data_IF_949715955186
#
_entry.id   IF_949715955186
#
_cell.length_a   1.000
_cell.length_b   1.000
_cell.length_c   1.000
_cell.angle_alpha   90.00
_cell.angle_beta   90.00
_cell.angle_gamma   90.00
#
_symmetry.space_group_name_H-M   'P 1'
#
loop_
_entity.id
_entity.type
_entity.pdbx_description
1 polymer ?
#
# COMPACT_ATOMS: atom_id res chain seq x y z
N UNK A 1 -19.88 22.55 -3.36
CA UNK A 1 -20.01 21.98 -2.24
C UNK A 1 -19.91 23.31 -0.44
N UNK A 2 -20.92 22.99 0.48
CA UNK A 2 -20.61 23.79 1.62
C UNK A 2 -19.60 22.98 2.67
N UNK A 3 -19.35 21.82 2.27
CA UNK A 3 -18.67 20.59 3.25
C UNK A 3 -17.76 19.94 2.51
N UNK A 4 -16.69 19.72 3.17
CA UNK A 4 -15.53 19.36 2.89
C UNK A 4 -15.86 17.93 2.53
N UNK A 5 -15.37 17.39 1.36
CA UNK A 5 -15.08 16.14 0.49
C UNK A 5 -14.78 14.62 2.13
N UNK A 6 -14.89 13.81 2.18
CA UNK A 6 -15.21 12.95 3.18
C UNK A 6 -13.51 12.39 2.84
N UNK A 7 -13.17 12.66 1.74
CA UNK A 7 -11.69 12.18 1.60
C UNK A 7 -10.04 13.24 2.40
N UNK A 8 -10.52 14.21 1.97
CA UNK A 8 -10.29 15.70 2.81
C UNK A 8 -10.34 15.85 4.42
N UNK A 9 -10.78 14.82 5.39
CA UNK A 9 -11.08 14.60 6.36
C UNK A 9 -9.62 14.09 6.88
N UNK A 10 -8.83 14.89 7.86
CA UNK A 10 -7.72 13.96 8.14
C UNK A 10 -8.21 13.31 9.66
N UNK A 11 -9.38 13.14 10.15
CA UNK A 11 -9.62 12.36 11.10
C UNK A 11 -10.19 11.49 10.26
N UNK A 12 -9.93 9.92 10.47
CA UNK A 12 -10.01 8.88 10.14
C UNK A 12 -11.20 8.38 10.66
N UNK A 13 -12.00 8.79 11.92
CA UNK A 13 -13.38 8.17 12.24
C UNK A 13 -14.28 9.29 12.00
N UNK A 14 -14.10 10.85 11.12
CA UNK A 14 -15.05 11.31 11.35
C UNK A 14 -15.04 11.35 9.31
N UNK A 15 -13.80 10.47 8.76
CA UNK A 15 -13.94 10.45 7.09
C UNK A 15 -14.96 9.02 7.10
N UNK A 16 -14.75 8.03 7.94
CA UNK A 16 -15.55 7.03 7.86
C UNK A 16 -16.74 7.26 8.24
N UNK A 17 -17.73 8.13 9.05
CA UNK A 17 -18.73 8.53 9.70
C UNK A 17 -19.25 9.43 8.33
N UNK A 18 -18.75 10.53 7.24
CA UNK A 18 -18.93 11.30 6.30
C UNK A 18 -19.37 10.06 5.24
N UNK A 19 -18.42 9.24 4.57
CA UNK A 19 -18.65 8.46 3.47
C UNK A 19 -20.10 7.89 4.04
N UNK A 20 -20.16 7.15 5.56
CA UNK A 20 -21.90 6.57 5.69
C UNK A 20 -23.02 7.25 5.45
N UNK A 21 -22.57 8.53 5.94
CA UNK A 21 -23.53 9.52 6.12
C UNK A 21 -24.54 9.82 4.40
N UNK A 22 -23.80 9.24 3.08
CA UNK A 22 -23.76 9.64 1.80
C UNK A 22 -24.25 8.08 0.96
N UNK A 23 -24.09 6.89 2.15
CA UNK A 23 -24.78 5.51 1.77
C UNK A 23 -23.18 4.54 1.02
N UNK A 24 -22.51 4.83 1.34
CA UNK A 24 -21.17 4.34 0.63
C UNK A 24 -20.21 4.38 2.18
N UNK A 25 -19.76 2.35 2.14
CA UNK A 25 -18.85 1.87 3.15
C UNK A 25 -17.45 2.61 3.38
N UNK A 26 -16.94 2.60 4.50
CA UNK A 26 -15.01 2.70 4.73
C UNK A 26 -15.03 1.76 5.05
N UNK A 27 -13.35 1.49 5.74
CA UNK A 27 -12.59 0.46 6.24
C UNK A 27 -11.75 1.40 7.01
N UNK A 28 -11.86 1.59 8.44
CA UNK A 28 -10.35 2.40 8.78
C UNK A 28 -9.41 1.68 8.74
N UNK A 29 -8.46 2.01 8.39
CA UNK A 29 -6.76 1.75 8.16
C UNK A 29 -6.13 2.28 9.31
N UNK A 30 -5.46 1.06 10.08
CA UNK A 30 -4.27 1.42 10.90
C UNK A 30 -2.75 0.70 10.48
N UNK A 31 -2.00 2.21 10.65
CA UNK A 31 -0.50 1.38 10.50
C UNK A 31 -0.65 0.98 11.60
N UNK A 32 0.80 -0.14 11.08
CA UNK A 32 1.28 -0.95 12.17
C UNK A 32 2.94 -0.60 12.56
N UNK A 33 3.38 -0.24 13.43
CA UNK A 33 4.46 0.34 13.68
C UNK A 33 5.64 -0.46 13.53
N UNK A 34 6.86 -0.09 13.22
CA UNK A 34 8.02 -0.72 13.22
C UNK A 34 9.00 0.10 14.46
N UNK A 35 10.35 -0.13 14.48
CA UNK A 35 11.35 0.38 15.22
C UNK A 35 12.61 0.42 14.76
N UNK A 36 13.37 1.00 15.68
CA UNK A 36 14.83 0.67 15.21
C UNK A 36 15.85 0.78 16.23
N UNK A 37 16.97 0.54 16.04
CA UNK A 37 17.52 0.40 17.27
C UNK A 37 17.80 1.52 17.93
N UNK A 38 18.09 0.87 19.49
CA UNK A 38 18.40 2.58 20.35
C UNK A 38 19.39 3.79 19.91
N UNK A 39 21.02 2.88 19.17
CA UNK A 39 21.99 3.45 18.95
C UNK A 39 21.46 4.12 18.15
N UNK A 40 20.94 3.69 16.95
CA UNK A 40 20.68 4.65 15.76
C UNK A 40 20.07 6.32 16.24
N UNK A 41 20.89 7.12 15.09
CA UNK A 41 20.58 8.75 15.85
C UNK A 41 20.62 9.45 14.42
N UNK A 42 19.95 9.92 14.13
CA UNK A 42 19.80 11.05 12.57
C UNK A 42 19.88 12.64 12.56
N UNK A 43 20.63 13.06 11.96
CA UNK A 43 20.28 14.27 11.46
C UNK A 43 20.27 15.22 10.16
N UNK A 44 19.03 15.86 10.29
CA UNK A 44 18.39 16.27 8.86
C UNK A 44 19.31 17.25 8.20
N UNK A 45 19.55 17.76 7.40
CA UNK A 45 20.37 18.71 6.28
C UNK A 45 19.42 18.74 5.22
N UNK A 46 19.98 20.03 5.13
CA UNK A 46 19.17 20.87 3.35
C UNK A 46 20.00 21.03 2.66
N UNK A 47 20.07 20.68 1.43
CA UNK A 47 20.75 21.68 0.20
C UNK A 47 20.43 22.45 -0.34
N UNK A 48 20.72 24.06 -0.62
CA UNK A 48 19.52 24.66 -1.36
C UNK A 48 19.84 24.51 -2.46
N UNK A 49 19.01 25.44 -3.64
CA UNK A 49 19.55 25.09 -4.92
C UNK A 49 20.34 25.89 -5.38
N UNK A 50 21.64 25.28 -6.22
CA UNK A 50 22.20 26.15 -7.04
C UNK A 50 21.87 27.56 -8.12
N UNK A 51 20.65 27.26 -8.82
CA UNK A 51 20.21 28.52 -9.66
C UNK A 51 18.99 28.35 -9.84
N UNK A 52 18.60 28.79 -10.48
CA UNK A 52 16.97 29.27 -11.01
C UNK A 52 16.56 27.64 -11.41
N UNK A 53 15.49 27.23 -11.65
CA UNK A 53 14.69 25.95 -11.69
C UNK A 53 15.30 24.88 -11.23
N UNK A 54 16.21 24.73 -10.29
CA UNK A 54 16.29 23.51 -9.28
C UNK A 54 15.21 24.07 -7.84
N UNK A 55 15.66 22.52 -7.03
CA UNK A 55 14.79 22.31 -6.41
C UNK A 55 15.56 22.21 -4.75
N UNK A 56 14.98 22.18 -3.24
CA UNK A 56 15.83 22.56 -2.35
C UNK A 56 16.28 20.70 -2.19
N UNK A 57 17.09 20.11 -1.65
CA UNK A 57 17.55 18.59 -1.70
C UNK A 57 17.50 18.27 -0.28
N UNK A 58 16.28 17.42 0.46
CA UNK A 58 16.17 16.89 2.06
C UNK A 58 17.36 15.95 1.40
N UNK A 59 17.72 15.95 3.10
CA UNK A 59 18.79 15.22 3.28
C UNK A 59 18.87 14.31 5.07
N UNK A 60 18.83 13.12 4.90
CA UNK A 60 18.64 12.37 6.40
C UNK A 60 19.94 11.63 6.42
N UNK A 61 20.86 11.66 6.98
CA UNK A 61 21.70 10.78 7.72
C UNK A 61 21.39 10.02 8.77
N UNK A 62 21.49 8.61 8.96
CA UNK A 62 21.15 7.99 9.92
C UNK A 62 22.63 7.05 10.04
N UNK A 63 23.17 7.44 11.54
CA UNK A 63 24.60 7.30 11.90
C UNK A 63 23.93 5.50 12.57
N UNK A 64 24.54 4.50 12.33
CA UNK A 64 24.20 3.37 12.72
C UNK A 64 25.50 2.79 13.33
N UNK A 65 25.59 1.15 14.06
CA UNK A 65 26.74 0.89 14.73
C UNK A 65 27.77 0.17 13.59
N UNK A 66 27.08 0.36 11.80
CA UNK A 66 27.73 -0.09 11.14
C UNK A 66 28.10 0.57 9.96
N UNK A 67 28.39 2.02 10.29
CA UNK A 67 27.95 3.38 9.53
C UNK A 67 26.97 4.01 9.20
N UNK A 68 26.77 5.40 8.31
CA UNK A 68 26.00 5.61 7.76
C UNK A 68 25.54 5.78 6.58
N UNK A 69 24.08 5.61 6.73
CA UNK A 69 23.31 5.75 5.58
C UNK A 69 22.58 6.84 5.52
N UNK A 70 22.33 7.23 3.87
CA UNK A 70 22.09 8.66 3.84
C UNK A 70 21.14 8.69 2.40
N UNK A 71 20.30 9.34 2.79
CA UNK A 71 19.34 9.36 1.69
C UNK A 71 18.71 10.67 1.13
N UNK A 72 18.69 11.05 0.55
CA UNK A 72 18.55 12.52 -0.75
C UNK A 72 17.33 12.51 -1.24
N UNK A 73 16.77 13.68 -1.07
CA UNK A 73 14.65 13.51 -1.62
C UNK A 73 15.25 14.86 -2.33
N UNK A 74 14.72 15.34 -3.65
CA UNK A 74 14.65 16.59 -4.17
C UNK A 74 12.84 17.21 -3.76
N UNK A 75 13.00 18.26 -3.50
CA UNK A 75 11.60 18.84 -3.61
C UNK A 75 11.22 19.19 -4.60
N UNK A 76 9.85 19.45 -5.12
CA UNK A 76 9.12 19.73 -6.28
C UNK A 76 8.65 21.54 -5.63
N UNK A 77 8.41 21.71 -7.69
CA UNK A 77 7.41 23.04 -7.16
C UNK A 77 6.14 23.39 -6.96
N UNK A 78 5.90 21.66 -7.12
CA UNK A 78 4.63 21.24 -6.83
C UNK A 78 3.77 21.50 -5.08
N UNK A 79 2.88 22.90 -5.22
CA UNK A 79 2.47 23.06 -3.89
C UNK A 79 1.14 21.64 -3.21
N UNK A 80 1.76 21.55 -1.88
CA UNK A 80 0.89 20.31 -1.61
C UNK A 80 -0.98 20.46 -1.28
N UNK A 81 -1.08 21.43 -1.87
CA UNK A 81 -2.52 21.91 -2.15
C UNK A 81 -2.66 21.86 -3.56
N UNK A 82 -2.03 21.41 -4.58
CA UNK A 82 -2.45 21.51 -6.39
C UNK A 82 -2.78 20.41 -6.61
N UNK A 83 -2.24 18.52 -5.67
CA UNK A 83 -1.86 17.40 -6.28
C UNK A 83 -1.69 16.80 -5.16
N UNK A 84 -1.54 15.59 -5.47
CA UNK A 84 -0.94 14.82 -4.71
C UNK A 84 0.58 14.13 -4.19
N UNK A 85 1.11 15.18 -4.26
CA UNK A 85 2.77 15.39 -4.17
C UNK A 85 2.82 15.84 -2.73
N UNK A 86 3.29 14.37 -2.38
CA UNK A 86 3.49 15.03 -0.57
C UNK A 86 5.04 15.49 -0.34
N UNK A 87 4.92 16.80 -0.27
CA UNK A 87 6.14 17.50 0.34
C UNK A 87 6.38 17.07 1.66
N UNK A 88 7.37 16.18 2.20
CA UNK A 88 7.51 16.12 3.34
C UNK A 88 8.87 17.24 3.84
N UNK A 89 8.55 17.55 5.36
CA UNK A 89 9.54 18.74 5.62
C UNK A 89 10.95 17.99 5.99
N UNK A 90 10.69 16.69 6.30
CA UNK A 90 11.90 15.96 6.61
C UNK A 90 11.75 14.68 5.36
N UNK A 91 12.54 13.93 5.32
CA UNK A 91 12.77 12.97 4.61
C UNK A 91 12.59 11.62 5.40
N UNK A 92 11.45 11.19 5.26
CA UNK A 92 11.21 9.72 6.15
C UNK A 92 12.43 8.48 5.71
N UNK A 93 12.41 7.65 6.43
CA UNK A 93 12.80 6.16 6.55
C UNK A 93 12.67 5.71 5.09
N UNK A 94 11.00 5.86 4.81
CA UNK A 94 11.11 5.35 3.51
C UNK A 94 9.44 5.76 3.02
N UNK A 95 9.58 6.39 2.19
CA UNK A 95 7.91 6.70 1.39
C UNK A 95 8.12 6.72 -0.43
N UNK A 96 7.15 6.30 -0.63
CA UNK A 96 6.52 5.75 -1.91
C UNK A 96 6.94 7.01 -2.87
N UNK A 97 6.19 8.09 -2.62
CA UNK A 97 6.92 9.06 -3.62
C UNK A 97 7.97 9.89 -3.45
N UNK A 98 8.82 9.53 -2.83
CA UNK A 98 10.05 10.08 -2.89
C UNK A 98 10.92 8.92 -3.73
N UNK A 99 11.02 7.67 -4.27
CA UNK A 99 11.36 6.95 -5.16
C UNK A 99 12.10 7.58 -6.20
N UNK A 100 10.83 8.56 -7.02
CA UNK A 100 11.18 9.14 -8.63
C UNK A 100 11.93 10.60 -8.31
N UNK A 101 12.19 10.94 -6.95
CA UNK A 101 12.15 12.09 -6.61
C UNK A 101 13.91 12.11 -5.61
N UNK A 102 14.09 10.54 -4.98
CA UNK A 102 15.68 10.22 -4.42
C UNK A 102 16.78 10.75 -5.78
N UNK A 103 17.82 11.81 -5.39
CA UNK A 103 19.06 11.53 -5.70
C UNK A 103 19.53 11.26 -4.92
N UNK A 104 19.63 10.38 -4.18
CA UNK A 104 20.29 8.98 -3.48
C UNK A 104 19.39 8.20 -2.74
N UNK A 105 19.10 7.11 -2.78
CA UNK A 105 18.14 5.85 -2.49
C UNK A 105 18.97 5.78 -0.97
N UNK A 106 18.42 5.37 0.19
CA UNK A 106 18.49 4.76 0.94
C UNK A 106 19.73 4.08 1.18
N UNK A 107 19.32 2.72 0.69
CA UNK A 107 20.16 1.60 0.37
C UNK A 107 20.77 1.52 -0.96
N UNK A 108 21.74 2.46 -1.07
CA UNK A 108 22.86 2.72 -3.06
C UNK A 108 23.88 1.67 -2.95
N UNK A 109 24.25 0.91 -1.91
CA UNK A 109 25.43 -0.24 -1.97
C UNK A 109 25.05 -1.60 -1.17
N UNK A 110 25.52 -2.39 -1.44
CA UNK A 110 25.69 -3.70 -1.01
C UNK A 110 25.91 -3.64 0.54
N UNK A 111 26.70 -2.73 1.07
CA UNK A 111 27.14 -2.72 2.51
C UNK A 111 25.69 -2.00 3.25
N UNK A 112 25.03 -1.13 2.36
CA UNK A 112 23.93 -0.21 3.17
C UNK A 112 23.02 -1.31 3.85
N UNK A 113 22.76 -2.43 3.31
CA UNK A 113 22.18 -3.35 3.74
C UNK A 113 22.31 -3.91 5.61
N UNK A 114 22.95 -3.97 5.27
CA UNK A 114 23.91 -4.08 7.17
C UNK A 114 23.52 -3.05 8.00
N UNK A 115 23.73 -1.77 7.22
CA UNK A 115 23.29 -0.50 8.02
C UNK A 115 21.78 -0.23 8.65
N UNK A 116 21.01 -1.00 7.01
CA UNK A 116 19.64 -0.77 7.12
C UNK A 116 18.75 -1.71 8.37
N UNK A 117 19.59 -2.83 8.81
CA UNK A 117 19.23 -3.86 9.90
C UNK A 117 18.72 -2.95 11.34
N UNK A 118 19.87 -1.83 11.38
CA UNK A 118 19.62 -1.15 12.68
C UNK A 118 18.25 -0.23 12.45
N UNK A 119 17.91 0.25 11.56
CA UNK A 119 16.91 1.27 10.87
C UNK A 119 15.08 0.59 10.86
N UNK A 120 15.58 -0.67 10.29
CA UNK A 120 14.14 -0.91 10.27
C UNK A 120 14.20 -2.38 10.71
N UNK A 121 12.96 -2.72 12.03
CA UNK A 121 12.95 -3.78 12.59
C UNK A 121 11.34 -4.13 13.36
N UNK A 122 11.88 -5.10 13.74
CA UNK A 122 10.31 -5.84 14.55
C UNK A 122 10.22 -4.58 15.31
N UNK A 123 9.11 -4.30 15.70
CA UNK A 123 7.99 -3.36 17.14
C UNK A 123 8.49 -3.67 18.51
N UNK A 124 9.34 -3.18 18.85
CA UNK A 124 9.96 -3.16 20.08
C UNK A 124 8.92 -2.95 21.06
N UNK A 125 8.82 -2.49 22.73
CA UNK A 125 8.05 -2.72 23.56
C UNK A 125 6.99 -1.41 23.56
N UNK A 126 8.49 -0.36 23.47
CA UNK A 126 7.40 1.60 23.23
C UNK A 126 6.26 1.35 21.68
N UNK A 127 7.02 1.11 20.44
CA UNK A 127 6.04 0.44 19.37
C UNK A 127 4.92 -0.11 19.93
N UNK A 128 4.76 -1.16 20.84
CA UNK A 128 3.70 -2.51 21.14
C UNK A 128 2.77 -1.57 21.44
N UNK A 129 3.36 -0.65 23.15
CA UNK A 129 2.22 -0.08 23.51
C UNK A 129 1.86 0.91 23.01
N UNK A 130 2.51 2.03 22.43
CA UNK A 130 1.69 2.78 21.18
C UNK A 130 0.50 2.15 20.19
N UNK A 131 0.99 1.14 19.98
CA UNK A 131 -0.24 0.49 19.15
C UNK A 131 -1.37 0.05 19.36
N UNK A 132 -1.43 -0.91 20.94
CA UNK A 132 -2.22 -1.22 21.89
C UNK A 132 -3.17 0.03 22.27
N UNK A 133 -2.42 1.56 22.51
CA UNK A 133 -3.12 2.64 22.82
C UNK A 133 -3.87 3.29 21.68
N UNK A 134 -3.31 3.04 20.57
CA UNK A 134 -4.40 3.58 19.34
C UNK A 134 -5.71 2.08 19.00
N UNK A 135 -5.08 1.28 19.26
CA UNK A 135 -6.22 0.16 18.57
C UNK A 135 -6.86 0.15 19.79
N UNK A 136 -6.76 0.87 21.30
CA UNK A 136 -8.02 0.98 21.84
C UNK A 136 -9.00 1.77 21.67
N UNK A 137 -8.78 3.22 21.32
CA UNK A 137 -9.79 3.86 20.33
C UNK A 137 -10.40 3.04 19.31
N UNK A 138 -10.08 2.66 18.11
CA UNK A 138 -10.28 1.77 17.39
C UNK A 138 -11.28 1.25 17.05
N UNK A 139 -10.95 -0.04 18.37
CA UNK A 139 -11.73 -1.01 18.03
C UNK A 139 -12.89 -0.18 19.49
N UNK A 140 -13.16 0.93 20.13
CA UNK A 140 -14.28 1.52 20.29
C UNK A 140 -15.29 1.99 19.38
N UNK A 141 -14.50 2.60 18.76
CA UNK A 141 -15.20 3.58 17.44
C UNK A 141 -15.90 2.24 16.55
N UNK A 142 -15.31 1.18 16.51
CA UNK A 142 -15.48 -0.19 14.97
C UNK A 142 -16.50 -0.73 15.75
N UNK A 143 -16.37 -0.64 17.28
CA UNK A 143 -17.44 -1.67 17.61
C UNK A 143 -19.09 -0.93 18.21
N UNK A 144 -18.69 0.50 18.20
CA UNK A 144 -19.94 1.60 18.24
C UNK A 144 -20.34 1.90 17.31
N UNK A 145 -19.59 1.54 15.72
CA UNK A 145 -20.42 1.80 14.37
C UNK A 145 -20.43 0.62 13.31
N UNK A 146 -19.96 -0.80 13.91
CA UNK A 146 -19.84 -1.69 13.04
C UNK A 146 -18.76 -1.62 11.80
N UNK A 147 -18.16 -0.51 11.91
CA UNK A 147 -16.94 -0.40 10.28
C UNK A 147 -15.95 -1.05 10.96
N UNK A 148 -15.52 -1.67 10.01
CA UNK A 148 -14.59 -2.62 9.92
C UNK A 148 -12.79 -1.87 9.82
N UNK A 149 -11.91 -2.86 10.51
CA UNK A 149 -10.87 -2.57 10.71
C UNK A 149 -9.60 -3.37 9.87
N UNK A 150 -9.12 -2.41 8.80
CA UNK A 150 -7.59 -3.34 8.37
C UNK A 150 -6.48 -3.13 8.81
N UNK A 151 -5.49 -3.43 9.01
CA UNK A 151 -3.97 -3.02 9.29
C UNK A 151 -2.91 -3.31 8.08
N UNK A 152 -2.37 -2.25 8.09
CA UNK A 152 -1.35 -1.77 7.23
C UNK A 152 0.12 -2.61 7.90
N UNK A 153 0.44 -4.15 7.84
CA UNK A 153 1.70 -4.99 8.10
C UNK A 153 2.39 -5.40 7.44
N UNK A 154 2.46 -5.77 5.81
CA UNK A 154 3.44 -6.39 5.11
C UNK A 154 3.93 -4.93 4.12
N UNK A 155 5.18 -5.38 3.45
CA UNK A 155 5.44 -3.78 2.96
C UNK A 155 5.99 -5.03 1.90
N UNK A 156 6.81 -6.22 2.25
CA UNK A 156 7.23 -7.05 1.27
C UNK A 156 8.42 -6.35 0.29
N UNK A 157 8.58 -6.65 -1.03
CA UNK A 157 9.02 -5.96 -2.07
C UNK A 157 8.38 -4.63 -2.23
N UNK A 158 7.49 -3.95 -1.73
CA UNK A 158 7.65 -2.44 -1.47
C UNK A 158 8.61 -1.57 -0.91
N UNK A 159 8.38 -2.34 0.10
CA UNK A 159 10.06 -1.88 1.56
C UNK A 159 10.94 -1.79 0.73
N UNK A 160 11.52 -3.14 -0.29
CA UNK A 160 12.74 -3.16 -0.32
C UNK A 160 12.62 -2.10 -2.08
N UNK A 161 12.01 -1.67 -2.79
CA UNK A 161 11.61 -0.75 -3.70
C UNK A 161 12.03 0.79 -3.25
N UNK A 162 11.63 0.79 -2.08
CA UNK A 162 11.34 1.81 -1.24
C UNK A 162 12.65 2.81 -1.03
N UNK A 163 13.57 1.82 -0.34
CA UNK A 163 15.16 1.52 0.06
C UNK A 163 15.94 1.87 -1.22
N UNK A 164 15.83 0.89 -2.14
CA UNK A 164 16.84 0.85 -3.10
C UNK A 164 16.40 1.76 -4.10
N UNK A 165 15.31 1.93 -4.21
CA UNK A 165 14.71 2.61 -5.56
C UNK A 165 14.62 1.32 -6.85
N UNK A 166 13.84 1.26 -8.05
CA UNK A 166 13.25 0.14 -8.47
C UNK A 166 14.61 -0.44 -9.24
N UNK A 167 14.86 0.47 -9.89
CA UNK A 167 16.83 0.16 -10.83
C UNK A 167 17.82 -0.53 -9.28
N UNK A 168 17.91 0.35 -8.66
CA UNK A 168 19.08 -0.05 -7.58
C UNK A 168 18.12 -1.75 -6.77
N UNK A 169 16.96 -1.63 -6.67
CA UNK A 169 16.46 -3.44 -5.98
C UNK A 169 16.84 -4.30 -7.01
N UNK A 170 16.55 -3.89 -8.34
CA UNK A 170 16.86 -5.29 -9.45
C UNK A 170 18.15 -5.26 -9.64
N UNK A 171 19.17 -4.39 -9.72
CA UNK A 171 20.63 -4.36 -9.69
C UNK A 171 20.85 -5.43 -8.39
N UNK A 172 20.76 -4.71 -7.14
CA UNK A 172 20.80 -5.51 -6.26
C UNK A 172 20.41 -6.93 -6.40
N UNK A 173 19.64 -7.29 -7.25
CA UNK A 173 18.77 -8.72 -7.34
C UNK A 173 19.76 -9.32 -7.92
N UNK A 174 19.93 -8.66 -9.17
CA UNK A 174 21.17 -9.89 -10.37
C UNK A 174 22.77 -9.73 -9.82
N UNK A 175 23.09 -8.74 -9.46
CA UNK A 175 24.99 -8.78 -8.94
C UNK A 175 24.99 -8.98 -7.55
N UNK A 176 24.25 -9.18 -6.72
CA UNK A 176 24.69 -8.90 -5.28
C UNK A 176 23.01 -9.66 -4.65
N UNK A 177 23.03 -11.03 -4.94
CA UNK A 177 22.11 -12.14 -4.70
C UNK A 177 21.80 -12.46 -2.79
N UNK A 178 23.18 -12.55 -2.74
CA UNK A 178 23.16 -12.14 -1.24
C UNK A 178 23.01 -11.36 -0.55
N UNK A 179 23.24 -10.40 -0.86
CA UNK A 179 22.69 -8.82 -0.09
C UNK A 179 21.38 -8.35 0.07
N UNK A 180 20.45 -8.09 -1.10
CA UNK A 180 19.23 -8.91 -1.76
C UNK A 180 18.98 -9.62 -0.78
N UNK A 181 19.21 -10.93 -0.74
CA UNK A 181 18.51 -12.04 0.06
C UNK A 181 18.63 -11.46 1.86
N UNK A 182 19.94 -10.82 1.71
CA UNK A 182 19.67 -10.10 3.42
C UNK A 182 18.88 -9.06 3.79
N UNK A 183 18.60 -8.00 2.70
CA UNK A 183 17.39 -6.83 2.94
C UNK A 183 16.26 -7.28 2.83
N UNK A 184 15.63 -8.73 2.26
CA UNK A 184 14.69 -9.44 1.86
C UNK A 184 14.07 -10.12 3.48
N UNK A 185 15.50 -10.73 3.98
CA UNK A 185 15.14 -10.99 5.34
C UNK A 185 15.09 -10.19 6.48
N UNK A 186 15.55 -9.07 6.33
CA UNK A 186 15.58 -8.19 7.27
C UNK A 186 13.81 -7.21 7.04
N UNK A 187 13.11 -7.11 5.60
CA UNK A 187 12.05 -6.96 5.77
C UNK A 187 11.00 -7.95 6.15
N UNK A 188 11.34 -8.96 5.53
CA UNK A 188 10.48 -10.79 5.98
C UNK A 188 10.20 -10.56 7.64
N UNK A 189 11.13 -10.60 8.58
CA UNK A 189 11.33 -10.52 9.75
C UNK A 189 10.54 -9.24 10.54
N UNK A 190 10.29 -7.93 9.94
CA UNK A 190 9.89 -6.82 10.55
C UNK A 190 8.42 -6.50 9.61
N UNK A 191 7.75 -7.20 8.74
CA UNK A 191 6.99 -7.42 8.40
C UNK A 191 6.11 -8.69 9.15
N UNK A 192 6.40 -9.98 9.57
CA UNK A 192 6.33 -11.13 10.33
C UNK A 192 5.84 -10.39 11.98
N UNK A 193 6.69 -9.52 12.61
CA UNK A 193 6.41 -9.78 13.84
C UNK A 193 4.93 -8.06 13.60
N UNK A 194 5.02 -7.51 12.63
CA UNK A 194 4.27 -6.86 12.26
C UNK A 194 2.54 -7.31 12.27
N UNK A 195 2.47 -8.12 11.45
CA UNK A 195 1.09 -9.19 11.08
C UNK A 195 0.79 -9.68 12.33
N UNK A 196 1.85 -10.56 13.16
CA UNK A 196 1.66 -10.94 14.39
C UNK A 196 1.14 -9.70 15.59
N UNK A 197 1.75 -8.97 15.90
CA UNK A 197 1.05 -7.46 16.29
C UNK A 197 -0.42 -7.18 16.43
N UNK A 198 -0.50 -6.78 14.48
CA UNK A 198 -2.22 -6.68 14.43
C UNK A 198 -2.96 -7.90 14.56
N UNK A 199 -2.57 -9.15 14.19
CA UNK A 199 -3.42 -10.17 14.04
C UNK A 199 -4.12 -10.50 15.21
N UNK A 200 -2.87 -10.41 16.44
CA UNK A 200 -3.61 -10.91 17.92
C UNK A 200 -4.08 -9.62 18.45
N UNK A 201 -4.34 -8.84 17.23
CA UNK A 201 -5.91 -7.63 18.31
C UNK A 201 -7.00 -7.61 18.20
N UNK A 202 -7.52 -8.12 19.03
CA UNK A 202 -9.32 -8.27 18.61
C UNK A 202 -10.01 -7.18 17.90
N UNK A 203 -8.87 -5.93 17.65
CA UNK A 203 -10.37 -4.71 16.95
C UNK A 203 -9.92 -5.10 15.42
N UNK A 204 -8.74 -5.74 15.44
CA UNK A 204 -8.32 -5.52 13.36
C UNK A 204 -9.14 -7.21 13.01
N UNK A 205 -10.08 -6.58 11.69
CA UNK A 205 -10.40 -8.06 10.80
C UNK A 205 -9.89 -8.27 9.79
N UNK A 206 -8.83 -7.55 9.19
CA UNK A 206 -7.87 -8.09 8.30
C UNK A 206 -6.60 -7.50 8.09
N UNK A 207 -5.55 -7.42 7.80
CA UNK A 207 -4.33 -7.62 8.03
C UNK A 207 -4.09 -7.53 6.32
N UNK A 208 -3.19 -6.61 5.86
CA UNK A 208 -3.00 -6.20 5.18
C UNK A 208 -1.51 -5.92 4.21
N UNK A 209 -1.26 -6.74 3.26
CA UNK A 209 0.14 -6.76 2.58
C UNK A 209 -0.01 -5.30 1.36
N UNK A 210 1.23 -4.63 1.35
CA UNK A 210 1.40 -3.86 -0.36
C UNK A 210 2.10 -4.81 -1.10
N UNK A 211 1.49 -4.93 -2.02
CA UNK A 211 2.50 -5.70 -3.33
C UNK A 211 2.59 -4.93 -4.61
N UNK A 212 2.40 -3.90 -4.59
CA UNK A 212 2.46 -2.49 -5.76
C UNK A 212 3.44 -2.63 -6.54
N UNK A 213 4.49 -3.12 -6.42
CA UNK A 213 6.06 -3.26 -6.49
C UNK A 213 6.28 -4.72 -7.00
N UNK A 214 5.50 -5.80 -6.32
CA UNK A 214 5.47 -7.09 -6.38
C UNK A 214 5.39 -8.08 -7.54
N UNK A 215 4.57 -7.51 -8.56
CA UNK A 215 4.21 -7.93 -9.83
C UNK A 215 5.02 -8.35 -11.05
N UNK A 216 4.44 -8.60 -12.28
CA UNK A 216 5.26 -8.75 -12.94
C UNK A 216 5.91 -7.69 -13.68
N UNK A 217 5.61 -6.58 -13.56
CA UNK A 217 5.88 -5.41 -14.32
C UNK A 217 7.40 -5.15 -13.64
N UNK A 218 7.58 -5.67 -12.62
CA UNK A 218 8.72 -5.11 -12.15
C UNK A 218 9.82 -6.79 -11.59
N UNK A 219 9.15 -7.74 -11.61
CA UNK A 219 9.95 -9.09 -11.46
C UNK A 219 9.36 -10.22 -12.07
N UNK A 220 10.67 -11.05 -12.53
CA UNK A 220 10.01 -12.30 -13.23
C UNK A 220 9.30 -13.20 -12.23
N UNK A 221 8.53 -14.33 -12.72
CA UNK A 221 7.85 -15.24 -12.13
C UNK A 221 8.78 -15.74 -11.23
N UNK A 222 10.14 -16.15 -11.92
CA UNK A 222 10.95 -16.95 -11.04
C UNK A 222 11.42 -16.16 -9.41
N UNK A 223 11.87 -14.92 -9.87
CA UNK A 223 11.73 -13.75 -8.84
C UNK A 223 10.32 -13.95 -7.22
N UNK A 224 9.31 -14.04 -7.96
CA UNK A 224 8.26 -14.03 -7.38
C UNK A 224 8.32 -15.10 -6.72
N UNK A 225 8.00 -16.50 -7.42
CA UNK A 225 8.30 -17.66 -6.49
C UNK A 225 9.24 -17.76 -5.51
N UNK A 226 10.56 -17.24 -5.70
CA UNK A 226 11.68 -17.68 -4.84
C UNK A 226 11.45 -16.31 -3.56
N UNK A 227 10.86 -15.36 -4.01
CA UNK A 227 10.61 -14.19 -2.13
C UNK A 227 9.76 -14.11 -1.84
N UNK A 228 8.81 -13.85 -3.03
CA UNK A 228 7.01 -13.04 -2.73
C UNK A 228 6.15 -14.23 -2.36
N UNK A 229 6.18 -15.58 -2.89
CA UNK A 229 5.13 -16.27 -2.59
C UNK A 229 5.35 -16.78 -1.12
N UNK A 230 6.61 -17.23 -1.00
CA UNK A 230 6.95 -17.81 0.63
C UNK A 230 6.58 -16.89 1.26
N UNK A 231 6.98 -15.66 1.70
CA UNK A 231 6.46 -14.13 2.46
C UNK A 231 5.07 -14.19 2.19
N UNK A 232 4.27 -14.17 0.89
CA UNK A 232 2.80 -13.67 1.26
C UNK A 232 2.12 -14.78 1.79
N UNK A 233 2.24 -16.48 2.07
CA UNK A 233 2.31 -17.38 2.69
C UNK A 233 2.22 -17.43 3.81
N UNK A 234 3.67 -17.17 4.75
CA UNK A 234 3.88 -16.82 5.84
C UNK A 234 2.75 -16.04 6.76
N UNK A 235 2.90 -14.71 6.10
CA UNK A 235 2.23 -13.97 6.92
C UNK A 235 0.46 -14.07 6.78
N UNK A 236 0.08 -14.91 5.35
CA UNK A 236 -1.31 -14.88 5.32
C UNK A 236 -1.47 -16.25 6.44
N UNK A 237 -0.76 -17.17 6.77
CA UNK A 237 -0.79 -18.11 7.80
C UNK A 237 -0.77 -17.09 9.20
N UNK A 238 0.21 -16.45 9.31
CA UNK A 238 -0.01 -15.82 10.39
C UNK A 238 -1.36 -14.95 10.72
N UNK A 239 -1.78 -14.35 10.04
CA UNK A 239 -2.67 -13.83 9.93
C UNK A 239 -4.12 -14.80 10.13
N UNK A 240 -4.28 -15.55 9.71
CA UNK A 240 -5.37 -17.00 9.74
C UNK A 240 -4.92 -17.86 10.80
N UNK A 241 -4.04 -17.72 11.78
CA UNK A 241 -3.35 -18.53 13.21
C UNK A 241 -4.36 -17.81 14.41
N UNK A 242 -4.52 -16.29 13.83
CA UNK A 242 -5.50 -15.89 14.94
C UNK A 242 -6.82 -15.61 14.08
N UNK A 243 -7.14 -16.73 13.41
CA UNK A 243 -8.76 -15.69 12.97
C UNK A 243 -9.16 -14.73 11.71
N UNK A 244 -8.09 -13.75 11.79
CA UNK A 244 -7.88 -12.91 10.59
C UNK A 244 -8.01 -13.05 9.20
N UNK A 245 -8.84 -12.54 8.21
CA UNK A 245 -8.15 -12.73 6.96
C UNK A 245 -6.70 -11.85 6.69
N UNK A 246 -6.30 -12.18 5.42
CA UNK A 246 -5.28 -11.64 4.73
C UNK A 246 -5.73 -11.30 3.03
N UNK A 247 -5.05 -9.37 3.35
CA UNK A 247 -5.41 -9.00 1.94
C UNK A 247 -3.71 -8.59 1.45
N UNK A 248 -4.34 -8.66 -0.07
CA UNK A 248 -3.15 -8.48 -0.77
C UNK A 248 -2.88 -7.00 -1.90
N UNK A 249 -2.51 -6.18 -1.60
CA UNK A 249 -2.62 -5.46 -2.95
C UNK A 249 -1.60 -5.69 -4.44
N UNK A 250 -2.53 -5.67 -5.43
CA UNK A 250 -1.49 -6.32 -6.55
C UNK A 250 -2.40 -5.52 -7.88
N UNK A 251 -1.73 -4.14 -8.47
CA UNK A 251 -3.01 -4.10 -9.65
C UNK A 251 -2.55 -4.70 -10.75
N UNK A 252 -1.29 -5.02 -11.35
CA UNK A 252 -0.99 -5.70 -12.49
C UNK A 252 -0.28 -6.76 -12.53
N UNK A 253 -0.43 -7.51 -13.32
CA UNK A 253 0.32 -9.00 -13.24
C UNK A 253 -0.94 -10.06 -12.93
N UNK A 254 -2.09 -10.00 -12.27
CA UNK A 254 -3.62 -10.84 -11.71
C UNK A 254 -3.33 -11.95 -12.39
N UNK A 255 -3.49 -12.14 -14.19
CA UNK A 255 -3.43 -13.58 -15.24
C UNK A 255 -2.53 -14.19 -13.94
N UNK A 256 -1.29 -13.88 -14.29
CA UNK A 256 0.12 -14.69 -14.19
C UNK A 256 -0.29 -14.94 -12.28
N UNK A 257 -0.40 -14.10 -11.54
CA UNK A 257 0.03 -13.73 -10.24
C UNK A 257 -1.33 -14.12 -9.42
N UNK A 258 -2.49 -14.24 -9.66
CA UNK A 258 -3.30 -14.46 -8.72
C UNK A 258 -3.77 -15.66 -8.47
N UNK A 259 -3.81 -16.22 -9.14
CA UNK A 259 -3.88 -18.17 -8.75
C UNK A 259 -2.57 -18.46 -7.63
N UNK A 260 -1.28 -18.45 -8.08
CA UNK A 260 -0.80 -18.22 -6.63
C UNK A 260 -1.14 -17.55 -5.49
N UNK A 261 -1.25 -16.28 -5.67
CA UNK A 261 -1.66 -15.24 -4.72
C UNK A 261 -3.20 -16.25 -3.73
N UNK A 262 -3.80 -16.83 -4.41
CA UNK A 262 -4.53 -17.50 -4.06
C UNK A 262 -4.41 -19.00 -3.10
N UNK A 263 -3.13 -19.26 -3.76
CA UNK A 263 -2.22 -20.80 -2.63
C UNK A 263 -1.78 -20.13 -1.85
N UNK A 264 -0.92 -19.15 -1.54
CA UNK A 264 -0.61 -18.45 -0.93
C UNK A 264 -1.55 -18.19 0.58
N UNK A 265 -2.78 -18.54 0.16
CA UNK A 265 -3.71 -17.90 1.22
C UNK A 265 -4.40 -16.75 1.25
N UNK A 266 -4.21 -15.66 0.13
CA UNK A 266 -4.96 -14.72 0.61
C UNK A 266 -6.12 -14.66 0.21
N UNK A 267 -6.98 -13.83 1.39
CA UNK A 267 -8.74 -14.38 1.20
C UNK A 267 -9.34 -12.33 0.50
N UNK A 268 -8.32 -11.78 0.43
CA UNK A 268 -8.82 -10.49 -0.62
C UNK A 268 -7.83 -9.56 -1.33
N UNK A 269 -8.22 -9.98 -2.46
CA UNK A 269 -6.97 -8.94 -3.56
C UNK A 269 -7.78 -7.44 -3.88
N UNK A 270 -6.48 -6.63 -3.40
CA UNK A 270 -6.84 -5.15 -4.16
C UNK A 270 -6.02 -4.98 -5.51
N UNK A 271 -5.65 -4.39 -6.10
CA UNK A 271 -7.10 -3.82 -6.75
C UNK A 271 -7.35 -4.08 -8.10
N UNK A 272 -7.94 -4.61 -8.48
CA UNK A 272 -8.46 -4.99 -9.86
C UNK A 272 -9.14 -3.93 -10.55
N UNK A 273 -8.19 -4.08 -11.31
CA UNK A 273 -8.16 -2.74 -12.12
C UNK A 273 -8.62 -3.38 -13.75
N UNK A 274 -9.54 -2.59 -14.32
CA UNK A 274 -10.39 -2.75 -15.91
C UNK A 274 -9.55 -2.57 -17.05
N UNK A 275 -9.12 -1.51 -16.07
CA UNK A 275 -7.90 -0.37 -17.72
C UNK A 275 -6.72 -0.99 -17.59
N UNK A 276 -5.85 -2.04 -17.02
CA UNK A 276 -4.82 -2.39 -16.39
C UNK A 276 -3.64 -2.72 -17.92
N UNK A 277 -3.26 -1.44 -18.62
CA UNK A 277 -2.45 -1.39 -19.69
C UNK A 277 -1.30 -2.95 -19.61
N UNK A 278 -0.82 -3.74 -18.94
CA UNK A 278 -0.48 -4.49 -18.74
C UNK A 278 -0.59 -5.88 -18.86
N UNK A 279 -2.38 -5.94 -19.02
CA UNK A 279 -2.55 -7.19 -19.24
C UNK A 279 -3.43 -6.89 -20.45
N UNK A 280 -3.23 -6.70 -21.59
CA UNK A 280 -4.04 -6.66 -23.14
C UNK A 280 -4.68 -7.81 -23.04
N UNK A 281 -5.81 -7.79 -22.78
CA UNK A 281 -6.63 -8.82 -23.08
C UNK A 281 -6.82 -9.54 -21.74
N UNK A 282 -7.15 -9.36 -20.95
CA UNK A 282 -7.74 -9.79 -19.05
C UNK A 282 -8.62 -8.70 -19.34
N UNK A 283 -9.88 -9.70 -18.82
CA UNK A 283 -11.18 -8.92 -18.64
C UNK A 283 -11.88 -9.57 -17.36
N UNK A 284 -12.83 -8.70 -16.70
CA UNK A 284 -13.29 -8.98 -15.07
C UNK A 284 -13.75 -10.34 -15.77
N UNK A 285 -14.33 -11.09 -16.52
CA UNK A 285 -14.67 -12.02 -16.70
C UNK A 285 -13.68 -13.39 -16.41
N UNK A 286 -12.54 -13.16 -17.07
CA UNK A 286 -11.10 -13.75 -16.90
C UNK A 286 -10.69 -13.68 -15.33
N UNK A 287 -10.79 -12.71 -14.68
CA UNK A 287 -10.52 -12.38 -13.49
C UNK A 287 -11.28 -12.83 -12.76
N UNK A 288 -12.67 -12.92 -13.04
CA UNK A 288 -14.04 -14.14 -11.83
C UNK A 288 -13.54 -15.51 -12.38
N UNK A 289 -13.29 -15.98 -13.43
CA UNK A 289 -13.10 -16.94 -13.88
C UNK A 289 -11.92 -17.62 -12.91
N UNK A 290 -10.96 -16.78 -12.87
CA UNK A 290 -9.47 -17.19 -12.33
C UNK A 290 -9.63 -17.20 -10.80
N UNK A 291 -10.37 -16.56 -10.00
CA UNK A 291 -10.00 -16.03 -8.76
C UNK A 291 -11.34 -16.09 -7.68
N UNK A 292 -12.33 -15.88 -8.57
CA UNK A 292 -13.92 -15.21 -7.49
C UNK A 292 -14.38 -16.39 -6.63
N UNK A 293 -13.24 -17.97 -6.98
CA UNK A 293 -13.54 -18.97 -6.09
C UNK A 293 -13.07 -19.18 -4.93
N UNK A 294 -11.54 -18.14 -4.81
CA UNK A 294 -10.74 -18.32 -4.03
C UNK A 294 -10.42 -17.15 -2.85
N UNK A 295 -10.75 -15.96 -3.60
CA UNK A 295 -10.56 -15.05 -3.02
C UNK A 295 -12.13 -13.38 -2.73
N UNK A 296 -11.87 -12.62 -2.34
CA UNK A 296 -12.91 -11.33 -2.26
C UNK A 296 -12.00 -10.39 -3.32
N UNK A 297 -12.72 -9.85 -4.26
CA UNK A 297 -11.90 -9.25 -5.15
C UNK A 297 -12.58 -7.83 -4.84
N UNK A 298 -11.40 -6.92 -4.65
CA UNK A 298 -12.04 -5.32 -4.57
C UNK A 298 -11.45 -4.32 -5.68
N UNK A 299 -12.24 -3.67 -6.13
CA UNK A 299 -11.51 -3.08 -7.20
C UNK A 299 -13.10 -2.56 -8.46
N UNK A 300 -12.46 -2.63 -10.09
CA UNK A 300 -13.71 -2.86 -10.64
C UNK A 300 -14.47 -1.61 -11.20
N UNK A 301 -13.54 -0.38 -10.94
CA UNK A 301 -13.33 0.62 -11.77
C UNK A 301 -12.05 1.51 -11.53
N UNK A 302 -11.34 2.27 -12.76
CA UNK A 302 -10.35 2.71 -12.63
C UNK A 302 -10.38 4.55 -12.07
N UNK A 303 -9.60 4.58 -11.28
CA UNK A 303 -9.75 5.90 -11.06
C UNK A 303 -9.51 6.71 -12.26
N UNK A 304 -8.70 6.77 -13.38
CA UNK A 304 -8.57 7.23 -14.07
C UNK A 304 -9.69 7.94 -14.90
N UNK A 305 -10.91 6.28 -15.43
CA UNK A 305 -12.29 6.52 -15.44
C UNK A 305 -13.04 7.82 -14.83
N UNK A 306 -12.55 7.67 -13.68
CA UNK A 306 -13.42 8.65 -12.77
C UNK A 306 -12.74 10.27 -12.82
N UNK A 307 -11.35 10.59 -12.57
CA UNK A 307 -10.96 11.14 -13.10
C UNK A 307 -11.42 12.17 -14.24
N UNK A 308 -11.28 11.25 -15.53
CA UNK A 308 -11.87 11.78 -16.82
C UNK A 308 -12.46 11.54 -17.55
N UNK A 309 -13.28 10.61 -17.10
CA UNK A 309 -14.30 9.83 -18.08
C UNK A 309 -15.89 10.67 -17.67
N UNK A 310 -16.75 10.45 -19.03
CA UNK A 310 -18.39 10.88 -18.70
C UNK A 310 -19.17 10.26 -18.08
N UNK A 311 -20.25 10.60 -17.51
CA UNK A 311 -21.33 10.23 -16.68
C UNK A 311 -21.51 8.41 -17.64
N UNK A 312 -21.90 8.61 -18.94
CA UNK A 312 -22.54 8.02 -19.17
C UNK A 312 -21.04 6.44 -19.58
N UNK A 313 -19.58 7.01 -19.34
CA UNK A 313 -18.78 5.88 -18.86
C UNK A 313 -18.44 5.32 -17.74
N UNK A 314 -18.44 5.74 -16.92
CA UNK A 314 -18.69 5.82 -15.48
C UNK A 314 -19.66 4.80 -15.20
N UNK A 315 -20.95 4.86 -15.73
CA UNK A 315 -22.01 4.36 -15.51
C UNK A 315 -22.31 2.62 -16.03
N UNK A 316 -21.58 2.58 -17.27
CA UNK A 316 -21.30 2.11 -18.31
C UNK A 316 -20.33 0.57 -17.42
N UNK A 317 -19.04 1.21 -16.82
CA UNK A 317 -17.78 0.67 -16.36
C UNK A 317 -18.62 -0.36 -14.89
N UNK A 318 -19.30 0.58 -13.68
CA UNK A 318 -19.89 0.11 -12.64
C UNK A 318 -21.18 -1.00 -12.65
N UNK A 319 -21.99 -1.03 -14.06
CA UNK A 319 -22.64 -2.01 -14.45
C UNK A 319 -22.24 -3.13 -14.86
N UNK A 320 -21.12 -3.07 -15.29
CA UNK A 320 -20.00 -4.44 -15.98
C UNK A 320 -19.55 -4.49 -15.30
N UNK A 321 -18.80 -3.91 -14.17
CA UNK A 321 -18.12 -4.92 -12.72
C UNK A 321 -19.36 -5.70 -12.12
N UNK A 322 -20.21 -4.80 -11.87
CA UNK A 322 -21.78 -5.57 -10.89
C UNK A 322 -22.15 -6.78 -11.95
N UNK A 323 -21.98 -6.31 -12.90
CA UNK A 323 -23.12 -7.68 -13.56
C UNK A 323 -21.89 -8.81 -13.67
N UNK A 324 -20.69 -8.54 -13.98
CA UNK A 324 -19.74 -9.48 -13.66
C UNK A 324 -19.20 -9.87 -12.61
N UNK A 325 -18.91 -9.52 -11.48
CA UNK A 325 -18.18 -9.93 -10.61
C UNK A 325 -19.13 -9.83 -9.49
N UNK A 326 -20.30 -8.94 -8.98
CA UNK A 326 -21.76 -9.22 -8.49
C UNK A 326 -22.31 -10.41 -7.87
N UNK A 327 -22.49 -11.14 -8.89
CA UNK A 327 -22.90 -12.73 -8.87
C UNK A 327 -22.02 -13.12 -7.69
N UNK A 328 -21.05 -13.29 -7.79
CA UNK A 328 -19.91 -14.10 -6.91
C UNK A 328 -20.18 -13.90 -5.34
N UNK A 329 -21.00 -13.43 -5.26
CA UNK A 329 -21.05 -12.58 -4.00
C UNK A 329 -19.27 -12.09 -2.88
N UNK A 330 -18.35 -12.04 -3.53
CA UNK A 330 -17.10 -12.01 -3.25
C UNK A 330 -16.29 -11.07 -3.86
N UNK A 331 -17.60 -9.74 -4.16
CA UNK A 331 -16.94 -8.48 -5.05
C UNK A 331 -17.01 -7.28 -3.52
N UNK A 332 -16.35 -6.30 -4.17
CA UNK A 332 -16.44 -4.97 -3.30
C UNK A 332 -15.65 -3.84 -3.76
N UNK A 333 -17.32 -2.99 -4.70
CA UNK A 333 -16.78 -2.10 -5.57
C UNK A 333 -16.15 -1.21 -5.10
N UNK A 334 -14.80 -0.84 -5.77
CA UNK A 334 -13.52 0.19 -5.16
C UNK A 334 -13.51 1.00 -6.60
N UNK A 335 -12.75 2.31 -6.35
CA UNK A 335 -12.01 2.42 -7.16
C UNK A 335 -10.60 2.12 -7.00
N UNK A 336 -10.03 1.57 -8.36
CA UNK A 336 -8.59 1.12 -8.19
C UNK A 336 -7.85 2.10 -7.73
N UNK A 337 -6.65 1.83 -6.67
CA UNK A 337 -5.81 2.70 -6.05
C UNK A 337 -6.43 3.61 -5.19
N UNK A 338 -7.41 4.26 -5.46
CA UNK A 338 -8.14 5.60 -4.74
C UNK A 338 -8.99 6.69 -5.41
N UNK A 339 -9.15 7.37 -4.74
CA UNK A 339 -9.53 8.56 -5.32
C UNK A 339 -8.67 9.29 -5.74
N UNK A 340 -8.20 9.80 -6.07
CA UNK A 340 -7.08 11.33 -6.34
C UNK A 340 -7.80 12.34 -6.22
N UNK A 341 -7.20 13.55 -5.52
CA UNK A 341 -7.40 15.02 -5.13
C UNK A 341 -8.41 15.78 -6.02
N UNK A 342 -7.99 15.88 -7.19
CA UNK A 342 -8.31 16.15 -8.56
C UNK A 342 -9.88 15.22 -9.22
N UNK A 343 -10.27 14.26 -8.52
CA UNK A 343 -11.75 13.57 -8.78
C UNK A 343 -12.60 13.92 -8.81
N UNK A 344 -13.43 14.59 -9.82
CA UNK A 344 -14.71 15.42 -9.67
C UNK A 344 -15.31 15.26 -8.69
N UNK A 345 -16.28 15.62 -8.13
CA UNK A 345 -17.42 15.21 -6.90
C UNK A 345 -18.68 14.13 -8.28
N UNK A 346 -18.73 15.35 -8.80
CA UNK A 346 -20.22 14.72 -9.96
C UNK A 346 -19.81 12.98 -10.49
N UNK A 347 -18.29 12.72 -10.41
CA UNK A 347 -17.85 11.30 -10.86
C UNK A 347 -18.36 10.73 -9.54
N UNK A 348 -18.07 10.80 -8.56
CA UNK A 348 -18.29 9.98 -7.33
C UNK A 348 -20.19 9.89 -7.15
N UNK A 349 -20.82 10.95 -7.30
CA UNK A 349 -22.13 11.17 -7.22
C UNK A 349 -22.83 10.35 -8.50
N UNK A 350 -21.73 9.99 -9.45
CA UNK A 350 -22.22 9.04 -10.89
C UNK A 350 -22.10 7.67 -10.18
N UNK A 351 -20.75 7.54 -9.79
CA UNK A 351 -20.51 6.06 -9.39
C UNK A 351 -21.35 5.87 -8.39
N UNK A 352 -21.68 6.18 -7.34
CA UNK A 352 -22.91 5.86 -6.15
C UNK A 352 -24.25 5.78 -7.12
N UNK A 353 -24.33 6.46 -7.52
CA UNK A 353 -26.02 6.44 -7.77
C UNK A 353 -26.39 5.46 -9.20
N UNK A 354 -24.76 5.21 -9.73
CA UNK A 354 -24.77 3.57 -10.51
C UNK A 354 -24.57 2.23 -9.83
N UNK A 355 -24.25 2.40 -8.25
CA UNK A 355 -23.96 1.34 -8.31
C UNK A 355 -25.66 1.14 -7.16
N UNK A 356 -26.66 2.22 -7.03
CA UNK A 356 -27.31 2.22 -6.07
C UNK A 356 -28.30 1.36 -7.30
N UNK A 357 -28.86 1.35 -8.57
CA UNK A 357 -29.38 1.49 -10.00
C UNK A 357 -29.20 -0.25 -10.06
N UNK A 358 -27.80 -0.55 -10.11
CA UNK A 358 -27.35 -2.05 -10.92
C UNK A 358 -27.21 -2.62 -9.98
N UNK A 359 -27.26 -2.70 -8.31
CA UNK A 359 -27.07 -3.09 -7.04
C UNK A 359 -27.58 -4.70 -7.12
#
# INVERSE_FOLDING_TARGET
HTLPFPWELSDDFKRALAWRSIGVDDILDVSVPWSSDPSVTWTDLRKEPAGPGQYPVLIREYRTPKGTLRHEVRQTGEEQAEGWVIQPAVVPLFEDFNIPRAERQLVSSPEDVQRLAYCYRPPDAAAKAWFASRMAEVKAFRDANGIPVQAWAGFGMDAVVWFCGTEGAIMLALDHPKEFRELFDIVTETDAARVELAASHPGVDLVVERGWYSSTSFWSPALFEQFVFPHVQALAKAAHGHGKKFGYVMTTGVEVLGPRLAEAGVDVLYFVDPLDPAQKGLSLEKVRDLLAGSMTLVGGISSLTLGSGGAAEIQNNVRRALDTLGPTNRFILHPVDGLFPDTPWESIETMIAAWERYR
#
